data_IF_231168712048
#
_entry.id   IF_231168712048
#
_cell.length_a   1.000
_cell.length_b   1.000
_cell.length_c   1.000
_cell.angle_alpha   90.00
_cell.angle_beta   90.00
_cell.angle_gamma   90.00
#
_symmetry.space_group_name_H-M   'P 1'
#
loop_
_entity.id
_entity.type
_entity.pdbx_description
1 polymer ?
#
# COMPACT_ATOMS: atom_id res chain seq x y z
N UNK A 1 -3.52 4.63 21.75
CA UNK A 1 -2.51 5.63 22.20
C UNK A 1 -2.51 6.96 21.15
N UNK A 2 -2.39 8.22 21.70
CA UNK A 2 -1.96 9.00 21.08
C UNK A 2 -0.85 10.11 21.54
N UNK A 3 -0.79 11.28 20.70
CA UNK A 3 0.55 12.01 20.91
C UNK A 3 1.73 11.59 21.19
N UNK A 4 2.06 10.07 21.01
CA UNK A 4 3.55 9.86 21.38
C UNK A 4 4.58 9.28 20.66
N UNK A 5 5.79 9.45 20.90
CA UNK A 5 7.45 9.11 19.91
C UNK A 5 7.58 7.93 20.48
N UNK A 6 8.25 7.29 19.55
CA UNK A 6 8.47 6.02 19.60
C UNK A 6 9.59 5.91 18.75
N UNK A 7 10.95 5.23 19.15
CA UNK A 7 12.04 5.07 18.19
C UNK A 7 13.12 3.94 18.70
N UNK A 8 13.90 3.73 17.92
CA UNK A 8 14.68 2.73 18.00
C UNK A 8 14.45 0.86 18.95
N UNK A 9 13.04 0.88 18.34
CA UNK A 9 12.31 -0.75 18.82
C UNK A 9 12.70 -1.56 17.91
N UNK A 10 13.35 -2.63 18.23
CA UNK A 10 14.16 -3.93 17.90
C UNK A 10 12.57 -4.41 16.66
N UNK A 11 11.48 -4.34 17.35
CA UNK A 11 10.50 -5.32 16.56
C UNK A 11 9.15 -4.92 15.87
N UNK A 12 8.31 -4.52 17.30
CA UNK A 12 7.06 -3.84 17.08
C UNK A 12 6.76 -2.56 17.77
N UNK A 13 6.24 -1.61 16.89
CA UNK A 13 6.20 -0.54 17.70
C UNK A 13 4.95 -0.26 18.59
N UNK A 14 3.70 -0.63 18.36
CA UNK A 14 2.58 -1.15 19.00
C UNK A 14 1.74 -2.44 18.42
N UNK A 15 1.70 -3.38 19.36
CA UNK A 15 0.96 -4.80 18.38
C UNK A 15 -0.08 -4.65 19.49
N UNK A 16 -1.49 -4.38 18.97
CA UNK A 16 -2.38 -4.38 19.27
C UNK A 16 -3.28 -6.11 18.92
N UNK A 17 -3.21 -7.18 20.25
CA UNK A 17 -3.44 -8.33 19.50
C UNK A 17 -5.12 -8.80 20.79
N UNK A 18 -5.77 -9.49 20.03
CA UNK A 18 -6.50 -10.75 20.60
C UNK A 18 -5.80 -11.71 21.31
N UNK A 19 -5.87 -12.28 22.11
CA UNK A 19 -5.12 -13.31 22.74
C UNK A 19 -5.79 -14.93 21.69
N UNK A 20 -5.35 -15.81 21.24
CA UNK A 20 -5.06 -16.56 20.56
C UNK A 20 -6.31 -18.11 21.68
N UNK A 21 -7.88 -18.15 21.22
CA UNK A 21 -8.50 -19.09 21.76
C UNK A 21 -9.33 -19.25 21.29
N UNK A 22 -10.45 -18.82 21.16
CA UNK A 22 -11.53 -18.75 20.20
C UNK A 22 -11.51 -17.76 18.55
N UNK A 23 -11.93 -18.52 17.66
CA UNK A 23 -12.27 -18.01 15.98
C UNK A 23 -13.52 -17.14 16.12
N UNK A 24 -14.06 -17.27 17.01
CA UNK A 24 -15.42 -16.13 16.97
C UNK A 24 -14.99 -14.85 16.95
N UNK A 25 -15.76 -14.00 16.02
CA UNK A 25 -15.33 -12.80 15.56
C UNK A 25 -16.34 -11.71 16.62
N UNK A 26 -16.81 -12.45 17.17
CA UNK A 26 -17.92 -11.89 18.52
C UNK A 26 -16.74 -11.69 19.70
N UNK A 27 -15.43 -11.89 20.25
CA UNK A 27 -14.72 -12.09 21.44
C UNK A 27 -13.16 -10.83 20.97
N UNK A 28 -13.44 -10.48 20.00
CA UNK A 28 -12.03 -9.44 19.56
C UNK A 28 -12.16 -7.99 20.46
N UNK A 29 -10.77 -7.72 20.93
CA UNK A 29 -11.08 -6.65 20.99
C UNK A 29 -11.32 -5.50 20.35
N UNK A 30 -12.37 -4.38 20.66
CA UNK A 30 -12.83 -3.45 20.58
C UNK A 30 -12.21 -1.85 20.59
N UNK A 31 -12.54 -1.25 19.29
CA UNK A 31 -12.32 0.07 19.42
C UNK A 31 -10.77 0.69 19.98
N UNK A 32 -10.07 0.57 18.94
CA UNK A 32 -8.57 0.69 19.16
C UNK A 32 -8.35 2.35 18.10
N UNK A 33 -7.67 3.22 19.06
CA UNK A 33 -7.30 4.86 18.22
C UNK A 33 -5.41 4.86 18.28
N UNK A 34 -5.36 4.80 17.41
CA UNK A 34 -3.56 5.15 17.03
C UNK A 34 -3.61 6.80 16.36
N UNK A 35 -3.43 7.67 17.20
CA UNK A 35 -3.68 8.61 16.39
C UNK A 35 -2.19 9.81 16.86
N UNK A 36 -1.87 10.38 15.61
CA UNK A 36 -0.95 11.30 15.89
C UNK A 36 0.57 11.10 16.71
N UNK A 37 0.72 10.06 16.08
CA UNK A 37 2.07 9.25 16.67
C UNK A 37 3.40 9.92 15.66
N UNK A 38 4.31 9.24 16.43
CA UNK A 38 5.74 9.41 15.32
C UNK A 38 6.39 8.17 15.84
N UNK A 39 6.45 7.39 15.13
CA UNK A 39 7.60 6.23 14.66
C UNK A 39 9.12 6.29 14.52
N UNK A 40 10.16 6.19 14.55
CA UNK A 40 11.24 6.12 13.78
C UNK A 40 12.42 5.06 13.94
N UNK A 41 12.78 4.87 12.72
CA UNK A 41 13.60 3.53 12.84
C UNK A 41 13.28 2.39 13.56
N UNK A 42 11.89 2.33 13.80
CA UNK A 42 11.63 0.50 14.62
C UNK A 42 11.89 -0.31 13.22
N UNK A 43 12.54 -1.74 13.84
CA UNK A 43 13.02 -2.47 13.13
C UNK A 43 12.45 -3.06 13.05
N UNK A 44 10.73 -3.47 12.83
CA UNK A 44 9.78 -4.18 11.99
C UNK A 44 8.52 -2.99 11.84
N UNK A 45 7.56 -3.36 12.24
CA UNK A 45 6.21 -2.87 11.62
C UNK A 45 5.98 -2.01 12.77
N UNK A 46 5.85 -0.86 12.78
CA UNK A 46 5.23 0.24 13.23
C UNK A 46 3.75 0.19 14.09
N UNK A 47 2.67 -0.25 13.76
CA UNK A 47 1.66 -0.67 14.23
C UNK A 47 1.17 -1.75 13.64
N UNK A 48 0.76 -2.85 14.68
CA UNK A 48 0.37 -4.31 14.05
C UNK A 48 -1.20 -4.28 14.98
N UNK A 49 -2.42 -4.07 14.52
CA UNK A 49 -3.63 -4.67 15.00
C UNK A 49 -3.27 -5.81 14.15
N UNK A 50 -4.17 -7.08 15.03
CA UNK A 50 -4.16 -8.12 14.81
C UNK A 50 -5.39 -8.67 15.47
N UNK A 51 -6.46 -9.28 15.12
CA UNK A 51 -7.61 -9.89 15.11
C UNK A 51 -8.41 -8.64 16.13
N UNK A 52 -8.34 -7.46 16.00
CA UNK A 52 -9.16 -6.38 16.73
C UNK A 52 -10.66 -6.05 15.77
N UNK A 53 -11.40 -5.28 16.32
CA UNK A 53 -12.48 -4.74 15.66
C UNK A 53 -12.70 -2.96 16.10
N UNK A 54 -13.16 -2.66 15.16
CA UNK A 54 -12.63 -0.76 14.66
C UNK A 54 -11.44 0.03 15.56
N UNK A 55 -10.67 -0.56 14.33
CA UNK A 55 -9.58 0.07 14.41
C UNK A 55 -9.37 1.50 13.80
N UNK A 56 -9.36 2.92 14.62
CA UNK A 56 -9.00 3.72 13.96
C UNK A 56 -7.05 4.07 13.78
N UNK A 57 -6.45 4.30 12.50
CA UNK A 57 -5.36 4.65 12.97
C UNK A 57 -5.04 5.83 11.72
N UNK A 58 -4.70 6.73 12.46
CA UNK A 58 -5.07 8.47 11.66
C UNK A 58 -4.00 9.68 12.15
N UNK A 59 -3.26 10.42 11.12
CA UNK A 59 -2.36 11.26 11.53
C UNK A 59 -0.99 10.87 12.19
N UNK A 60 -0.43 9.72 11.84
CA UNK A 60 0.89 9.00 12.38
C UNK A 60 1.62 9.67 11.38
N UNK A 61 2.88 9.67 11.59
CA UNK A 61 4.38 9.76 11.14
C UNK A 61 5.33 8.49 11.14
N UNK A 62 5.29 7.90 9.98
CA UNK A 62 6.29 6.32 10.42
C UNK A 62 7.60 7.09 9.10
N UNK A 63 8.59 6.69 10.02
CA UNK A 63 9.33 6.97 9.39
C UNK A 63 10.68 5.90 9.27
N UNK A 64 11.64 5.45 8.15
CA UNK A 64 12.06 4.60 8.41
C UNK A 64 11.90 3.04 8.99
N UNK A 65 10.86 2.23 9.08
CA UNK A 65 10.21 1.49 9.89
C UNK A 65 11.47 -0.12 9.09
N UNK A 66 11.86 -1.01 9.69
CA UNK A 66 12.73 -2.19 8.75
C UNK A 66 14.14 -1.61 8.66
N UNK A 67 14.41 -0.17 9.14
CA UNK A 67 15.68 0.36 8.39
C UNK A 67 16.61 -0.82 9.61
N UNK A 68 16.44 -1.45 10.48
CA UNK A 68 18.01 -2.37 10.57
C UNK A 68 18.76 -1.48 11.08
N UNK A 69 18.58 -0.71 12.07
CA UNK A 69 19.58 0.06 12.55
C UNK A 69 20.30 -0.76 14.29
N UNK A 70 19.95 -2.01 14.21
CA UNK A 70 20.85 -2.76 14.97
C UNK A 70 20.50 -4.30 14.62
N UNK A 71 21.83 -4.78 14.54
CA UNK A 71 21.56 -5.89 14.21
C UNK A 71 20.41 -7.57 14.65
N UNK A 72 19.41 -6.95 16.05
CA UNK A 72 19.17 -7.87 16.22
C UNK A 72 16.94 -7.44 15.90
N UNK A 73 17.00 -6.65 14.73
CA UNK A 73 16.15 -6.12 14.09
C UNK A 73 15.66 -6.84 13.11
N UNK A 74 14.39 -6.97 12.93
CA UNK A 74 14.07 -8.13 12.15
C UNK A 74 14.23 -7.82 10.58
N UNK A 75 14.29 -6.28 10.42
CA UNK A 75 14.17 -6.02 9.03
C UNK A 75 12.90 -6.51 8.03
N UNK A 76 11.91 -6.48 8.40
CA UNK A 76 10.28 -6.84 8.12
C UNK A 76 9.51 -5.85 8.82
N UNK A 77 9.79 -4.27 7.43
CA UNK A 77 8.83 -3.12 8.00
C UNK A 77 7.49 -2.77 7.23
N UNK A 78 6.78 -1.96 7.97
CA UNK A 78 5.60 -1.61 7.50
C UNK A 78 5.52 -0.59 8.31
N UNK A 79 4.52 0.53 8.13
CA UNK A 79 4.00 1.74 8.94
C UNK A 79 2.65 1.01 9.39
N UNK A 80 1.78 -0.09 8.94
CA UNK A 80 1.14 -0.40 8.82
C UNK A 80 0.61 -1.57 8.90
N UNK A 81 0.72 -2.92 9.53
CA UNK A 81 0.22 -4.34 9.44
C UNK A 81 -1.20 -4.82 9.64
N UNK A 82 -2.11 -4.80 8.61
CA UNK A 82 -3.38 -5.12 9.65
C UNK A 82 -3.51 -6.50 8.99
N UNK A 83 -4.09 -7.34 10.01
CA UNK A 83 -4.24 -8.75 10.12
C UNK A 83 -5.24 -9.38 10.99
N UNK A 84 -6.16 -10.00 10.14
CA UNK A 84 -7.27 -10.89 11.06
C UNK A 84 -8.54 -9.76 11.37
N UNK A 85 -8.40 -8.37 11.01
CA UNK A 85 -8.87 -7.35 11.65
C UNK A 85 -10.25 -6.93 11.20
N UNK A 86 -11.21 -6.51 11.69
CA UNK A 86 -12.52 -6.15 11.11
C UNK A 86 -13.37 -4.44 11.55
N UNK A 87 -13.25 -4.12 10.44
CA UNK A 87 -13.69 -2.31 10.18
C UNK A 87 -12.50 -1.67 10.98
N UNK A 88 -11.59 -1.61 10.02
CA UNK A 88 -10.24 -0.43 9.99
C UNK A 88 -10.19 0.24 9.05
N UNK A 89 -9.39 1.34 9.76
CA UNK A 89 -9.85 3.16 9.34
C UNK A 89 -8.38 3.27 9.09
N UNK A 90 -7.16 3.58 7.95
CA UNK A 90 -5.95 4.31 8.42
C UNK A 90 -5.99 4.82 7.15
N UNK A 91 -6.00 6.48 7.62
CA UNK A 91 -5.89 7.40 7.22
C UNK A 91 -5.38 8.59 7.84
N UNK A 92 -4.63 9.56 6.70
CA UNK A 92 -3.76 10.83 6.93
C UNK A 92 -2.53 10.42 7.65
N UNK A 93 -2.00 8.99 7.24
CA UNK A 93 -1.01 8.98 7.51
C UNK A 93 0.25 9.31 6.76
N UNK A 94 1.55 9.42 7.24
CA UNK A 94 2.81 9.63 6.13
C UNK A 94 3.24 8.24 6.70
N UNK A 95 3.47 7.18 5.66
CA UNK A 95 4.39 6.20 5.69
C UNK A 95 6.03 6.82 4.51
N UNK A 96 6.88 6.71 5.72
CA UNK A 96 8.05 7.35 4.90
C UNK A 96 9.22 6.50 5.14
N UNK A 97 9.62 5.65 3.44
CA UNK A 97 11.18 5.34 3.39
C UNK A 97 10.95 3.62 4.35
N UNK A 98 10.03 3.05 4.41
CA UNK A 98 9.93 2.04 4.84
C UNK A 98 10.78 0.56 3.98
N UNK A 99 11.50 0.19 4.97
CA UNK A 99 12.56 -0.78 4.51
C UNK A 99 12.18 -1.74 5.17
N UNK A 100 13.38 -3.07 4.07
CA UNK A 100 12.69 -4.37 5.03
C UNK A 100 13.70 -5.52 4.00
N UNK A 101 14.08 -6.68 4.23
CA UNK A 101 14.50 -7.43 2.96
C UNK A 101 13.25 -8.16 2.59
N UNK A 102 12.35 -8.40 4.01
CA UNK A 102 10.93 -9.22 3.47
C UNK A 102 9.76 -8.09 3.75
N UNK A 103 8.54 -8.62 3.48
CA UNK A 103 7.50 -7.07 3.13
C UNK A 103 7.81 -6.13 2.96
N UNK A 104 7.77 -4.81 3.90
CA UNK A 104 8.33 -3.67 4.00
C UNK A 104 7.26 -2.52 2.58
N UNK A 105 5.75 -3.13 2.26
CA UNK A 105 4.75 -2.05 1.80
C UNK A 105 4.78 -1.11 3.04
N UNK A 106 4.40 -0.23 2.38
CA UNK A 106 4.03 1.51 3.23
C UNK A 106 2.76 0.92 4.27
N UNK A 107 1.87 0.74 4.21
CA UNK A 107 0.81 0.22 4.76
C UNK A 107 -0.10 -0.64 4.02
N UNK A 108 -0.15 -2.51 4.45
CA UNK A 108 -0.61 -3.02 3.92
C UNK A 108 -1.89 -3.86 4.47
N UNK A 109 -2.70 -4.70 3.90
CA UNK A 109 -4.00 -5.33 4.28
C UNK A 109 -3.39 -6.95 4.21
N UNK A 110 -3.11 -7.60 5.33
CA UNK A 110 -2.51 -8.86 5.57
C UNK A 110 -3.62 -10.24 5.49
N UNK A 111 -3.85 -10.84 6.03
CA UNK A 111 -4.53 -12.50 5.70
C UNK A 111 -5.77 -11.76 6.57
N UNK A 112 -7.34 -11.95 5.83
CA UNK A 112 -8.50 -12.46 6.15
C UNK A 112 -9.39 -11.20 7.16
N UNK A 113 -8.89 -10.03 6.79
CA UNK A 113 -9.54 -8.63 7.17
C UNK A 113 -10.75 -8.50 6.33
N UNK A 114 -11.71 -7.85 6.84
CA UNK A 114 -13.07 -7.32 6.52
C UNK A 114 -12.97 -5.94 6.63
N UNK A 115 -13.73 -5.33 5.85
CA UNK A 115 -13.70 -4.06 5.81
C UNK A 115 -12.50 -3.04 6.30
N UNK A 116 -11.38 -2.94 5.67
CA UNK A 116 -10.65 -2.35 5.86
C UNK A 116 -10.36 -1.13 4.73
N UNK A 117 -10.09 0.03 5.52
CA UNK A 117 -10.41 1.12 4.38
C UNK A 117 -9.03 1.54 4.41
N UNK A 118 -8.21 1.93 3.60
CA UNK A 118 -6.60 2.64 3.44
C UNK A 118 -6.69 4.16 2.78
N UNK A 119 -6.70 5.15 3.16
CA UNK A 119 -7.73 6.16 2.56
C UNK A 119 -6.48 7.80 3.14
N UNK A 120 -6.55 8.55 2.10
CA UNK A 120 -5.66 9.68 2.72
C UNK A 120 -4.48 9.67 2.78
N UNK A 121 -3.46 8.82 2.89
CA UNK A 121 -2.53 8.63 3.18
C UNK A 121 -1.56 8.90 1.95
N UNK A 122 0.12 9.43 2.80
CA UNK A 122 0.94 9.67 1.73
C UNK A 122 2.08 8.64 1.90
N UNK A 123 2.49 8.34 1.03
CA UNK A 123 3.52 6.95 1.57
C UNK A 123 4.75 7.49 0.07
N UNK A 124 6.29 7.09 0.22
CA UNK A 124 7.49 7.27 -0.17
C UNK A 124 8.44 6.79 0.08
N UNK A 125 8.79 6.28 -0.57
CA UNK A 125 10.19 5.20 -0.73
C UNK A 125 10.21 4.08 -0.19
N UNK A 126 9.04 3.26 -0.19
CA UNK A 126 8.82 2.12 0.56
C UNK A 126 8.79 1.11 -0.36
N UNK A 127 9.90 0.19 0.41
CA UNK A 127 10.78 -1.15 -0.38
C UNK A 127 9.64 -1.96 -1.28
N UNK A 128 8.80 -2.33 -0.95
CA UNK A 128 7.89 -3.43 -1.40
C UNK A 128 6.53 -2.98 -2.33
N UNK A 129 6.52 -1.45 -2.14
CA UNK A 129 5.19 -1.05 -2.84
C UNK A 129 3.92 -0.57 -2.10
N UNK A 130 3.27 0.27 -3.45
CA UNK A 130 1.98 0.99 -2.81
C UNK A 130 0.98 -0.21 -2.48
N UNK A 131 0.11 -1.07 -3.34
CA UNK A 131 -0.79 -1.85 -2.72
C UNK A 131 -0.50 -3.51 -2.10
N UNK A 132 -0.88 -3.90 -1.36
CA UNK A 132 -0.54 -5.18 -1.00
C UNK A 132 -1.66 -5.50 -0.75
N UNK A 133 -2.52 -6.71 -0.46
CA UNK A 133 -3.66 -7.07 -0.10
C UNK A 133 -3.45 -8.40 -0.33
N UNK A 134 -3.03 -9.25 0.87
CA UNK A 134 -3.34 -10.95 1.24
C UNK A 134 -4.18 -11.71 0.62
N UNK A 135 -4.00 -12.82 1.05
CA UNK A 135 -5.10 -13.85 0.89
C UNK A 135 -6.17 -13.71 1.86
N UNK A 136 -7.63 -13.84 1.58
CA UNK A 136 -8.57 -13.87 2.06
C UNK A 136 -9.46 -12.64 2.93
N UNK A 137 -9.18 -11.63 2.43
CA UNK A 137 -9.39 -10.52 2.49
C UNK A 137 -10.97 -10.59 1.92
N UNK A 138 -12.03 -9.64 2.70
CA UNK A 138 -13.38 -8.99 2.17
C UNK A 138 -13.68 -7.88 2.49
N UNK A 139 -13.79 -6.58 1.14
CA UNK A 139 -13.70 -5.72 1.06
C UNK A 139 -12.55 -4.57 1.69
N UNK A 140 -11.89 -4.36 0.89
CA UNK A 140 -10.42 -4.04 0.51
C UNK A 140 -10.39 -2.69 -0.29
N UNK A 141 -10.22 -1.48 0.86
CA UNK A 141 -10.11 -0.01 -0.17
C UNK A 141 -8.55 0.83 -0.31
N UNK A 142 -8.23 0.93 -1.32
CA UNK A 142 -7.31 1.45 -1.23
C UNK A 142 -7.74 2.76 -1.96
N UNK A 143 -8.23 4.19 -1.28
CA UNK A 143 -8.38 5.48 -1.71
C UNK A 143 -8.04 6.78 -1.60
N UNK A 144 -7.98 7.76 -2.84
CA UNK A 144 -7.34 9.09 -2.20
C UNK A 144 -5.89 9.23 -1.64
N UNK A 145 -4.78 7.98 -1.95
CA UNK A 145 -3.52 8.18 -1.13
C UNK A 145 -2.83 8.59 -2.47
N UNK A 146 -1.44 9.00 -1.56
CA UNK A 146 -1.01 9.13 -3.21
C UNK A 146 0.52 8.20 -2.53
N UNK A 147 1.33 7.88 -3.50
CA UNK A 147 2.36 7.15 -3.38
C UNK A 147 3.33 7.04 -4.28
N UNK A 148 4.15 7.88 -3.85
CA UNK A 148 5.71 8.38 -4.68
C UNK A 148 6.81 7.54 -4.40
N UNK A 149 7.33 6.43 -5.99
CA UNK A 149 8.92 6.24 -5.57
C UNK A 149 8.92 5.00 -4.70
N UNK A 150 7.57 4.11 -4.53
CA UNK A 150 7.17 2.92 -3.88
C UNK A 150 7.40 1.69 -4.82
N UNK A 151 8.24 0.70 -4.06
CA UNK A 151 8.07 -0.84 -5.27
C UNK A 151 9.35 -0.96 -5.63
N UNK A 152 10.48 -0.63 -5.15
CA UNK A 152 12.00 -0.89 -5.21
C UNK A 152 13.03 -1.75 -5.19
N UNK A 153 12.13 -2.37 -4.26
CA UNK A 153 13.40 -3.68 -3.31
C UNK A 153 13.88 -4.40 -4.52
N UNK A 154 15.02 -4.62 -4.32
CA UNK A 154 15.78 -5.71 -5.30
C UNK A 154 16.63 -6.81 -4.56
N UNK A 155 15.68 -7.33 -3.73
CA UNK A 155 15.93 -8.44 -3.45
C UNK A 155 16.27 -10.02 -3.91
N UNK A 156 16.89 -10.31 -4.23
CA UNK A 156 16.50 -11.48 -5.01
C UNK A 156 15.78 -12.91 -4.43
N UNK A 157 15.76 -12.93 -3.63
CA UNK A 157 15.24 -14.17 -2.70
C UNK A 157 13.82 -13.73 -2.58
N UNK A 158 13.14 -12.63 -2.97
CA UNK A 158 11.95 -12.30 -3.26
C UNK A 158 11.29 -11.55 -4.25
N UNK A 159 11.36 -13.04 -5.47
CA UNK A 159 11.08 -12.75 -6.77
C UNK A 159 9.53 -11.88 -7.36
N UNK A 160 8.91 -11.60 -6.51
CA UNK A 160 7.95 -10.84 -6.40
C UNK A 160 7.83 -9.72 -5.50
N UNK A 161 8.56 -8.92 -4.55
CA UNK A 161 9.17 -8.23 -3.99
C UNK A 161 8.54 -6.51 -4.21
N UNK A 162 8.56 -6.20 -5.45
CA UNK A 162 8.11 -5.30 -5.52
C UNK A 162 6.98 -4.68 -6.74
N UNK A 163 5.87 -4.20 -6.05
CA UNK A 163 5.25 -4.36 -6.80
C UNK A 163 4.31 -2.95 -6.63
N UNK A 164 3.58 -2.42 -7.75
CA UNK A 164 2.60 -1.56 -8.03
C UNK A 164 1.44 -1.77 -7.19
N UNK A 165 1.07 -3.06 -7.60
CA UNK A 165 -0.14 -3.55 -6.88
C UNK A 165 0.15 -5.03 -7.06
N UNK A 166 -0.41 -5.69 -5.77
CA UNK A 166 0.14 -7.39 -5.56
C UNK A 166 -1.25 -7.54 -4.58
N UNK A 167 -1.89 -7.97 -5.07
CA UNK A 167 -3.03 -8.89 -4.53
C UNK A 167 -2.74 -10.35 -5.05
N UNK A 168 -2.37 -11.06 -3.31
CA UNK A 168 -2.31 -12.82 -3.57
C UNK A 168 -3.40 -13.01 -3.07
N UNK A 169 -3.12 -14.51 -3.29
CA UNK A 169 -4.45 -15.43 -3.21
C UNK A 169 -3.86 -16.28 -2.09
N UNK A 170 -2.55 -16.12 -1.19
CA UNK A 170 -1.64 -17.24 -0.54
C UNK A 170 -2.31 -16.50 0.92
N UNK A 171 -2.40 -17.90 1.64
CA UNK A 171 -2.57 -17.42 3.30
C UNK A 171 -1.46 -18.31 3.80
N UNK A 172 -0.57 -17.76 3.87
CA UNK A 172 0.79 -18.93 5.05
C UNK A 172 1.76 -19.62 4.42
N UNK A 173 1.68 -19.47 3.17
CA UNK A 173 2.27 -20.52 2.15
C UNK A 173 0.84 -21.78 1.59
N UNK A 174 -0.22 -21.16 1.75
CA UNK A 174 -0.92 -22.05 0.76
C UNK A 174 -1.75 -21.07 0.17
N UNK A 175 -1.50 -21.82 -0.92
CA UNK A 175 -2.69 -20.56 -2.40
C UNK A 175 -4.14 -20.78 -2.31
N UNK A 176 -5.22 -19.82 -3.22
CA UNK A 176 -6.12 -20.22 -3.46
C UNK A 176 -7.23 -20.17 -2.24
N UNK A 177 -6.98 -18.78 -1.62
CA UNK A 177 -7.44 -18.04 -0.53
C UNK A 177 -7.66 -16.49 -1.32
N UNK A 178 -8.90 -16.42 -2.33
CA UNK A 178 -8.74 -15.19 -2.97
C UNK A 178 -9.52 -14.51 -2.08
N UNK A 179 -8.71 -12.58 -2.04
CA UNK A 179 -9.38 -12.57 -1.25
C UNK A 179 -10.67 -11.60 -2.76
N UNK A 180 -11.75 -11.14 -2.01
CA UNK A 180 -12.89 -10.66 -2.46
C UNK A 180 -13.11 -9.09 -2.16
N UNK A 181 -14.02 -8.09 -3.55
CA UNK A 181 -14.24 -7.19 -3.41
C UNK A 181 -13.14 -5.91 -2.88
N UNK A 182 -12.01 -6.07 -3.87
CA UNK A 182 -11.06 -5.17 -3.80
C UNK A 182 -11.73 -3.98 -4.18
N UNK A 183 -10.61 -2.35 -3.91
CA UNK A 183 -11.47 -1.07 -4.42
C UNK A 183 -9.89 -0.67 -4.45
N UNK A 184 -9.96 -0.25 -5.49
CA UNK A 184 -8.35 1.00 -6.00
C UNK A 184 -8.57 1.96 -6.41
N UNK A 185 -9.24 2.92 -5.83
CA UNK A 185 -9.51 4.16 -6.75
C UNK A 185 -9.01 5.59 -6.16
N UNK A 186 -9.19 7.02 -7.30
CA UNK A 186 -8.56 8.04 -6.73
C UNK A 186 -7.53 8.21 -6.21
N UNK A 187 -7.01 7.29 -6.58
CA UNK A 187 -4.63 7.39 -5.58
C UNK A 187 -4.32 7.74 -6.96
N UNK A 188 -2.91 8.58 -6.53
CA UNK A 188 -2.30 9.05 -7.45
C UNK A 188 -1.25 8.22 -7.10
N UNK A 189 -0.09 7.54 -8.08
CA UNK A 189 0.87 6.57 -7.71
C UNK A 189 1.95 7.33 -8.85
N UNK A 190 3.34 7.51 -8.45
CA UNK A 190 4.52 8.26 -9.31
C UNK A 190 5.40 7.23 -9.16
N UNK A 191 5.98 6.74 -9.92
CA UNK A 191 7.32 6.53 -10.03
C UNK A 191 8.08 7.09 -10.88
N UNK A 192 8.87 8.13 -9.96
CA UNK A 192 9.94 9.27 -11.28
C UNK A 192 11.37 9.17 -10.94
N UNK A 193 12.02 7.46 -10.72
CA UNK A 193 13.51 7.51 -10.22
C UNK A 193 14.07 7.96 -11.32
N UNK A 194 15.30 9.04 -11.46
CA UNK A 194 16.05 8.97 -12.79
C UNK A 194 17.73 8.52 -12.25
N UNK A 195 17.94 9.03 -11.22
CA UNK A 195 18.95 8.04 -10.81
C UNK A 195 19.67 6.71 -10.99
N UNK A 196 18.36 6.24 -10.29
CA UNK A 196 18.06 4.57 -10.39
C UNK A 196 16.99 4.35 -10.30
N UNK A 197 16.33 4.18 -11.96
CA UNK A 197 15.43 3.84 -12.09
C UNK A 197 14.65 1.84 -12.29
N UNK A 198 13.51 1.85 -12.10
CA UNK A 198 13.43 0.36 -11.66
C UNK A 198 11.88 0.25 -12.43
N UNK A 199 11.90 -0.89 -12.48
CA UNK A 199 10.72 -1.23 -12.53
C UNK A 199 10.05 -2.58 -11.88
N UNK A 200 8.65 -1.95 -11.51
CA UNK A 200 7.61 -2.81 -10.82
C UNK A 200 6.90 -3.83 -11.13
N UNK A 201 6.08 -4.90 -10.61
CA UNK A 201 5.55 -5.85 -11.08
C UNK A 201 3.99 -5.17 -10.70
N UNK A 202 2.71 -6.06 -11.66
CA UNK A 202 1.43 -5.67 -10.87
C UNK A 202 1.04 -7.18 -10.80
N UNK A 203 0.40 -7.59 -10.11
CA UNK A 203 -0.33 -9.13 -9.76
C UNK A 203 -1.45 -8.83 -9.12
N UNK A 204 -2.67 -9.65 -9.59
CA UNK A 204 -4.00 -9.50 -9.43
C UNK A 204 -4.16 -10.76 -9.33
N UNK A 205 -4.02 -11.78 -8.08
CA UNK A 205 -4.94 -13.11 -7.87
C UNK A 205 -5.87 -12.69 -6.52
N UNK A 206 -7.33 -12.17 -7.07
CA UNK A 206 -8.26 -12.15 -6.11
C UNK A 206 -9.20 -12.01 -6.90
N UNK A 207 -10.50 -11.89 -6.08
CA UNK A 207 -12.15 -11.79 -7.05
C UNK A 207 -12.65 -10.28 -6.79
N UNK A 208 -13.47 -9.72 -7.80
CA UNK A 208 -14.18 -8.87 -8.31
C UNK A 208 -12.90 -7.40 -7.56
N UNK A 209 -11.98 -7.70 -8.42
CA UNK A 209 -11.39 -6.37 -8.24
C UNK A 209 -12.08 -5.37 -9.19
N UNK A 210 -11.48 -4.22 -8.39
CA UNK A 210 -12.08 -2.23 -9.39
C UNK A 210 -11.46 -1.57 -8.65
N UNK A 211 -10.43 -1.15 -10.42
CA UNK A 211 -9.47 -0.30 -10.08
C UNK A 211 -10.27 0.69 -10.87
N UNK A 212 -10.25 2.16 -10.62
CA UNK A 212 -10.83 3.20 -11.37
C UNK A 212 -10.48 4.67 -10.92
N UNK A 213 -10.47 5.20 -11.97
CA UNK A 213 -10.00 6.71 -11.35
C UNK A 213 -8.71 6.89 -10.63
N UNK A 214 -7.34 6.40 -10.95
CA UNK A 214 -6.50 6.46 -10.71
C UNK A 214 -5.47 7.28 -11.40
N UNK A 215 -4.68 8.02 -11.25
CA UNK A 215 -3.28 8.24 -11.76
C UNK A 215 -1.87 7.60 -12.04
N UNK A 216 -1.87 6.71 -12.86
CA UNK A 216 -0.51 6.08 -13.16
C UNK A 216 0.74 7.03 -13.62
N UNK A 217 1.29 7.57 -13.03
CA UNK A 217 2.79 7.71 -13.49
C UNK A 217 3.82 7.85 -13.47
N UNK A 218 4.67 7.09 -14.20
CA UNK A 218 6.12 6.30 -14.05
C UNK A 218 7.14 7.06 -15.67
N UNK A 219 7.98 8.14 -15.48
CA UNK A 219 8.36 8.58 -16.35
C UNK A 219 10.12 8.38 -15.77
N UNK A 220 11.01 9.28 -16.40
CA UNK A 220 12.23 9.28 -15.64
C UNK A 220 13.35 7.48 -16.03
N UNK A 221 12.87 6.66 -17.01
CA UNK A 221 13.22 5.42 -17.16
C UNK A 221 12.36 4.20 -16.00
N UNK A 222 11.85 5.09 -15.26
CA UNK A 222 11.37 3.36 -14.23
C UNK A 222 10.23 3.41 -15.22
N UNK A 223 9.77 2.14 -14.82
CA UNK A 223 8.81 1.18 -15.85
C UNK A 223 7.75 0.48 -14.71
N UNK A 224 6.33 0.98 -14.80
CA UNK A 224 5.27 0.02 -13.96
C UNK A 224 4.59 -0.88 -14.48
N UNK A 225 4.51 -2.30 -14.07
CA UNK A 225 4.40 -3.31 -14.23
C UNK A 225 5.09 -3.85 -15.22
N UNK A 226 6.51 -3.30 -15.59
CA UNK A 226 7.10 -4.07 -16.60
C UNK A 226 8.27 -5.05 -16.09
N UNK A 227 8.24 -5.26 -15.26
CA UNK A 227 8.34 -6.78 -14.54
C UNK A 227 7.55 -8.04 -14.34
N UNK A 228 6.26 -7.38 -14.12
CA UNK A 228 5.28 -8.62 -14.59
C UNK A 228 3.75 -8.06 -14.59
N UNK A 229 3.44 -8.43 -15.37
CA UNK A 229 2.02 -8.42 -15.29
C UNK A 229 1.28 -9.65 -15.02
N UNK A 230 0.61 -10.07 -14.20
CA UNK A 230 -0.17 -10.66 -14.01
C UNK A 230 -1.53 -10.64 -13.41
N UNK A 231 -2.74 -11.39 -14.29
CA UNK A 231 -4.03 -10.83 -13.47
C UNK A 231 -5.34 -12.06 -14.00
N UNK A 232 -5.24 -12.94 -12.50
CA UNK A 232 -6.02 -14.05 -12.37
C UNK A 232 -7.48 -13.62 -12.52
N UNK A 233 -7.32 -12.24 -12.02
CA UNK A 233 -8.98 -11.97 -11.35
C UNK A 233 -9.75 -12.13 -12.89
N UNK A 234 -10.88 -12.79 -13.32
CA UNK A 234 -11.49 -13.13 -14.44
C UNK A 234 -12.62 -11.69 -14.41
N UNK A 235 -12.78 -11.29 -12.85
CA UNK A 235 -13.85 -10.03 -12.75
C UNK A 235 -13.27 -8.92 -12.46
N UNK A 236 -11.91 -8.60 -12.88
CA UNK A 236 -11.08 -7.16 -12.69
C UNK A 236 -12.18 -6.42 -13.55
N UNK A 237 -12.59 -5.03 -13.25
CA UNK A 237 -13.14 -3.83 -14.11
C UNK A 237 -12.40 -3.19 -13.92
N UNK A 238 -12.01 -2.15 -15.11
CA UNK A 238 -10.86 -0.99 -15.09
C UNK A 238 -11.45 -0.35 -15.68
N UNK A 239 -11.65 1.51 -14.91
CA UNK A 239 -12.42 2.30 -16.25
C UNK A 239 -12.04 3.81 -15.22
N UNK A 240 -11.52 4.83 -16.20
CA UNK A 240 -11.22 6.33 -16.31
C UNK A 240 -10.06 6.44 -15.21
N UNK A 241 -9.00 5.18 -16.13
CA UNK A 241 -7.69 5.48 -15.14
C UNK A 241 -6.69 6.84 -16.07
N UNK A 242 -5.82 7.21 -15.15
CA UNK A 242 -4.96 8.12 -16.26
C UNK A 242 -3.59 7.43 -15.92
N UNK A 243 -3.04 7.37 -17.15
CA UNK A 243 -1.81 6.31 -17.82
C UNK A 243 -1.35 7.57 -18.12
N UNK A 244 0.40 7.60 -17.40
CA UNK A 244 1.41 8.79 -18.34
C UNK A 244 2.52 7.68 -17.88
N UNK A 245 3.56 7.87 -19.36
CA UNK A 245 4.88 7.38 -19.53
C UNK A 245 5.12 6.17 -19.71
N UNK A 246 5.90 5.47 -18.78
CA UNK A 246 6.29 4.11 -18.99
C UNK A 246 5.20 2.90 -18.03
N UNK A 247 4.06 3.16 -18.19
CA UNK A 247 3.10 2.28 -17.64
C UNK A 247 2.89 1.04 -18.99
N UNK A 248 3.26 -0.13 -18.38
CA UNK A 248 3.11 -1.58 -19.03
C UNK A 248 1.40 -1.60 -19.62
N UNK A 249 1.58 -2.19 -21.18
CA UNK A 249 0.50 -2.42 -22.21
C UNK A 249 -0.34 -3.59 -21.43
N UNK A 250 0.17 -4.17 -21.19
CA UNK A 250 -0.98 -5.70 -20.48
C UNK A 250 -1.41 -5.00 -19.28
N UNK A 251 -0.93 -4.26 -18.56
CA UNK A 251 -1.73 -3.61 -17.42
C UNK A 251 -3.22 -2.80 -18.01
N UNK A 252 -3.01 -1.41 -18.91
CA UNK A 252 -3.48 -0.76 -19.38
C UNK A 252 -4.32 -0.99 -20.41
N UNK A 253 -4.75 -2.26 -21.28
CA UNK A 253 -4.87 -2.52 -22.00
C UNK A 253 -6.64 -2.95 -21.00
N UNK A 254 -6.04 -3.37 -19.77
CA UNK A 254 -8.05 -3.60 -19.29
C UNK A 254 -8.76 -2.10 -19.01
N UNK A 255 -8.43 -1.03 -19.27
CA UNK A 255 -9.39 -0.23 -19.22
C UNK A 255 -9.46 0.39 -20.85
N UNK A 256 -10.47 -0.09 -21.27
CA UNK A 256 -11.25 0.79 -22.37
C UNK A 256 -11.76 2.32 -22.83
N UNK A 257 -11.87 3.15 -21.01
CA UNK A 257 -12.08 4.36 -20.67
C UNK A 257 -10.88 5.41 -20.23
N UNK A 258 -9.48 4.77 -20.60
CA UNK A 258 -8.12 5.28 -19.93
C UNK A 258 -7.48 6.53 -20.69
N UNK A 259 -7.70 7.71 -19.90
CA UNK A 259 -6.79 8.69 -20.09
C UNK A 259 -5.33 8.35 -20.14
N UNK A 260 -5.32 9.02 -21.41
CA UNK A 260 -3.28 9.04 -21.87
C UNK A 260 -2.87 10.57 -21.78
N UNK A 261 -2.66 10.95 -21.10
CA UNK A 261 -2.13 13.11 -20.79
C UNK A 261 -1.27 13.13 -19.22
N UNK A 262 -0.64 14.11 -19.63
CA UNK A 262 0.04 14.42 -18.54
C UNK A 262 -0.60 14.77 -17.29
N UNK A 263 -0.84 14.33 -16.10
CA UNK A 263 -1.66 14.79 -15.25
C UNK A 263 -1.82 16.45 -14.71
N UNK A 264 -0.59 16.96 -15.34
CA UNK A 264 -0.28 18.47 -14.70
C UNK A 264 -0.13 18.81 -13.36
N UNK A 265 0.54 18.08 -12.60
CA UNK A 265 0.88 18.10 -11.25
C UNK A 265 1.66 19.63 -11.50
N UNK A 266 1.67 20.40 -9.66
CA UNK A 266 1.62 21.40 -9.48
C UNK A 266 3.01 21.71 -9.47
N UNK A 267 3.88 20.85 -8.79
CA UNK A 267 5.28 20.89 -8.67
C UNK A 267 5.86 19.73 -8.43
N UNK A 268 6.33 18.61 -9.09
CA UNK A 268 6.92 17.62 -8.48
C UNK A 268 8.07 17.41 -7.82
N UNK A 269 8.88 18.85 -7.46
CA UNK A 269 10.22 18.73 -6.74
C UNK A 269 9.63 18.90 -5.19
N UNK A 270 8.34 19.23 -4.81
CA UNK A 270 8.13 19.71 -3.62
C UNK A 270 7.53 18.50 -2.76
N UNK A 271 8.56 18.47 -1.36
CA UNK A 271 8.32 16.94 -0.30
C UNK A 271 6.88 17.26 -0.45
N UNK A 272 6.42 15.74 -0.17
CA UNK A 272 5.29 15.07 0.41
C UNK A 272 4.22 15.54 -0.79
N UNK A 273 3.16 15.24 -0.44
CA UNK A 273 1.42 15.18 -0.94
C UNK A 273 1.61 17.02 -2.00
N UNK A 274 2.08 17.54 -1.28
CA UNK A 274 1.88 18.87 -1.72
C UNK A 274 2.01 19.08 -3.46
N UNK A 275 3.44 18.64 -3.95
CA UNK A 275 3.78 18.39 -5.19
C UNK A 275 2.57 17.70 -6.28
N UNK A 276 1.80 17.13 -6.12
CA UNK A 276 1.09 16.03 -6.47
C UNK A 276 -0.44 17.01 -6.83
N UNK A 277 -0.56 17.79 -6.42
CA UNK A 277 -1.66 18.52 -6.35
C UNK A 277 -1.98 19.22 -8.37
N UNK A 278 -2.87 18.75 -8.39
CA UNK A 278 -3.52 18.72 -9.82
C UNK A 278 -3.67 20.52 -10.45
N UNK A 279 -3.10 21.04 -10.99
CA UNK A 279 -3.25 22.39 -11.82
C UNK A 279 -4.92 22.62 -12.28
N UNK A 280 -5.27 23.37 -12.99
CA UNK A 280 -6.46 23.76 -13.12
C UNK A 280 -6.11 23.19 -14.84
N UNK A 281 -7.33 22.72 -15.38
CA UNK A 281 -7.56 22.21 -16.74
C UNK A 281 -6.14 20.79 -16.80
N UNK A 282 -6.03 20.12 -15.82
CA UNK A 282 -5.46 18.62 -15.63
C UNK A 282 -6.58 18.00 -16.44
N UNK A 283 -5.79 17.01 -17.38
CA UNK A 283 -7.07 15.93 -17.56
C UNK A 283 -7.88 15.12 -16.59
N UNK A 284 -7.29 14.66 -15.41
CA UNK A 284 -7.77 13.83 -14.25
C UNK A 284 -8.73 14.07 -13.88
N UNK A 285 -9.16 16.00 -13.69
CA UNK A 285 -10.19 16.68 -13.45
C UNK A 285 -11.40 16.41 -13.76
N UNK A 286 -12.59 15.61 -13.28
CA UNK A 286 -13.77 15.29 -13.60
C UNK A 286 -13.81 14.46 -15.06
N UNK A 287 -12.75 13.40 -14.84
CA UNK A 287 -12.32 12.33 -15.99
C UNK A 287 -12.87 11.08 -15.55
N UNK A 288 -14.05 10.88 -14.22
CA UNK A 288 -14.25 9.79 -13.69
C UNK A 288 -15.75 9.91 -13.42
#
# INVERSE_FOLDING_TARGET
VEDSYFTDLQRFGVHAKHSIGNNSNDNRHTNFVFRGNEFKQIGGTCILPSRVRNCLIENNIFDEPGAKTNSRMIGRGSAVWNWYSINTIIQNNQALKIRGILDSHGIHIDHRNVDTFIQYNYMEDCEGGFVEILGGNETSVYRFNISVNDGWRSNPNWVNSNHTIWLSDNIGGQDGYNSENSYIYNNTVVINRSSNPYRTAIDIQANNTRIFNNIFYSINGSKMGNKQVNVADTNLSMTNNLFFGQVDTRFKDYDEQAVFQNPNFYDESLDGAKGYQLLAGSPAINAG
#
